data_IF_017913129995
#
_entry.id   IF_017913129995
#
_cell.length_a   1.000
_cell.length_b   1.000
_cell.length_c   1.000
_cell.angle_alpha   90.00
_cell.angle_beta   90.00
_cell.angle_gamma   90.00
#
_symmetry.space_group_name_H-M   'P 1'
#
loop_
_entity.id
_entity.type
_entity.pdbx_description
1 polymer ?
#
# COMPACT_ATOMS: atom_id res chain seq x y z
N UNK A 1 10.82 4.02 -28.20
CA UNK A 1 11.03 4.84 -26.73
C UNK A 1 9.98 5.29 -25.81
N UNK A 2 8.35 4.58 -26.78
CA UNK A 2 7.10 5.22 -25.44
C UNK A 2 7.13 4.11 -24.20
N UNK A 3 7.84 2.86 -24.29
CA UNK A 3 7.41 2.11 -22.95
C UNK A 3 8.40 2.79 -21.83
N UNK A 4 9.36 3.38 -21.82
CA UNK A 4 10.63 4.14 -20.51
C UNK A 4 9.27 5.39 -19.76
N UNK A 5 8.42 5.70 -20.65
CA UNK A 5 7.89 6.77 -20.47
C UNK A 5 6.68 6.41 -19.44
N UNK A 6 6.13 5.52 -19.11
CA UNK A 6 5.18 4.71 -18.12
C UNK A 6 5.42 3.76 -17.08
N UNK A 7 7.00 3.91 -17.09
CA UNK A 7 7.48 2.91 -15.99
C UNK A 7 7.56 4.08 -14.59
N UNK A 8 8.37 5.36 -14.83
CA UNK A 8 8.86 6.66 -14.27
C UNK A 8 7.70 6.89 -13.22
N UNK A 9 6.55 7.11 -13.18
CA UNK A 9 5.53 7.09 -12.53
C UNK A 9 6.10 6.52 -11.47
N UNK A 10 5.44 5.26 -11.69
CA UNK A 10 5.25 4.37 -10.45
C UNK A 10 6.55 3.76 -9.87
N UNK A 11 7.90 4.05 -10.26
CA UNK A 11 9.05 4.63 -9.75
C UNK A 11 8.95 5.28 -8.65
N UNK A 12 8.81 6.52 -9.20
CA UNK A 12 8.18 7.66 -8.10
C UNK A 12 7.61 7.72 -6.79
N UNK A 13 5.93 6.84 -7.59
CA UNK A 13 5.14 6.80 -6.28
C UNK A 13 5.68 5.25 -5.45
N UNK A 14 6.43 4.62 -6.33
CA UNK A 14 7.15 2.97 -5.03
C UNK A 14 7.82 3.89 -4.49
N UNK A 15 8.86 4.59 -4.97
CA UNK A 15 10.04 5.37 -3.19
C UNK A 15 8.98 6.12 -2.87
N UNK A 16 7.98 7.07 -2.89
CA UNK A 16 7.18 7.56 -1.99
C UNK A 16 6.74 7.30 -0.89
N UNK A 17 6.02 6.16 -1.54
CA UNK A 17 5.47 4.94 -0.28
C UNK A 17 6.26 4.05 0.51
N UNK A 18 7.39 3.77 -0.13
CA UNK A 18 8.77 3.29 0.68
C UNK A 18 8.99 3.92 1.97
N UNK A 19 9.56 5.42 1.64
CA UNK A 19 9.72 6.18 2.62
C UNK A 19 8.86 6.54 3.27
N UNK A 20 7.79 6.79 2.90
CA UNK A 20 6.30 6.83 4.01
C UNK A 20 6.34 5.41 4.81
N UNK A 21 6.69 4.28 4.72
CA UNK A 21 6.75 2.93 5.57
C UNK A 21 7.73 3.11 6.24
N UNK A 22 8.89 3.72 6.13
CA UNK A 22 10.29 3.88 6.69
C UNK A 22 9.77 4.80 7.88
N UNK A 23 9.22 5.87 7.88
CA UNK A 23 9.01 6.80 8.87
C UNK A 23 8.11 5.75 9.65
N UNK A 24 6.94 5.47 9.13
CA UNK A 24 6.09 4.91 10.24
C UNK A 24 6.65 3.96 11.12
N UNK A 25 7.29 3.28 10.26
CA UNK A 25 8.47 2.08 11.33
C UNK A 25 8.97 2.74 12.24
N UNK A 26 10.19 3.61 11.78
CA UNK A 26 10.88 4.62 12.88
C UNK A 26 9.96 4.97 13.98
N UNK A 27 8.77 5.41 13.72
CA UNK A 27 7.80 5.92 14.70
C UNK A 27 7.29 4.89 15.45
N UNK A 28 7.08 3.46 15.22
CA UNK A 28 6.54 2.65 16.13
C UNK A 28 7.62 1.73 16.97
N UNK A 29 8.60 1.80 16.03
CA UNK A 29 9.71 1.28 16.72
C UNK A 29 10.25 1.99 17.90
N UNK A 30 10.05 3.55 18.25
CA UNK A 30 10.06 4.19 19.03
C UNK A 30 8.54 3.72 20.37
N UNK A 31 7.56 3.52 20.02
CA UNK A 31 6.50 3.39 20.51
C UNK A 31 6.77 2.40 21.67
N UNK A 32 7.26 1.26 20.62
CA UNK A 32 7.37 -0.08 21.02
C UNK A 32 8.35 -0.14 22.20
N UNK A 33 9.29 0.49 21.87
CA UNK A 33 10.27 1.03 23.22
C UNK A 33 9.98 1.33 24.27
N UNK A 34 8.91 2.22 23.90
CA UNK A 34 8.52 3.18 25.54
C UNK A 34 7.84 2.51 26.11
N UNK A 35 6.69 1.36 25.00
CA UNK A 35 5.92 0.67 25.59
C UNK A 35 6.37 -0.50 27.14
N UNK A 36 7.50 -0.83 26.22
CA UNK A 36 8.48 -2.07 26.51
C UNK A 36 8.64 -1.56 28.00
N UNK A 37 9.52 -0.25 28.07
CA UNK A 37 10.52 0.44 28.97
C UNK A 37 9.31 0.56 30.40
N UNK A 38 7.54 1.53 30.03
CA UNK A 38 6.79 1.51 31.13
C UNK A 38 6.56 0.27 31.49
N UNK A 39 6.54 -1.09 30.78
CA UNK A 39 5.74 -2.64 30.87
C UNK A 39 7.00 -2.88 32.04
N UNK A 40 7.83 -3.08 31.92
CA UNK A 40 9.10 -3.34 32.54
C UNK A 40 9.48 -2.21 34.03
N UNK A 41 9.34 -1.45 33.76
CA UNK A 41 9.66 -0.17 34.88
C UNK A 41 9.15 -0.79 36.47
N UNK A 42 10.18 -0.77 37.00
CA UNK A 42 10.00 -1.59 38.87
C UNK A 42 9.41 -0.39 39.21
N UNK A 43 7.96 -1.06 40.34
CA UNK A 43 7.27 0.08 41.06
C UNK A 43 7.82 1.28 41.80
N UNK A 44 9.16 1.22 41.93
CA UNK A 44 9.61 1.70 43.00
C UNK A 44 10.13 3.08 42.61
N UNK A 45 10.77 3.09 41.02
CA UNK A 45 11.54 4.00 40.43
C UNK A 45 10.92 5.19 39.80
N UNK A 46 10.12 6.40 40.95
CA UNK A 46 9.49 7.42 40.34
C UNK A 46 9.76 8.56 40.74
N UNK A 47 11.10 8.77 41.19
CA UNK A 47 11.69 9.89 41.75
C UNK A 47 12.97 10.28 41.39
N UNK A 48 13.74 10.15 40.64
CA UNK A 48 15.00 10.58 40.27
C UNK A 48 15.32 10.42 38.66
N UNK A 49 14.27 10.71 38.02
CA UNK A 49 14.76 11.11 36.70
C UNK A 49 13.93 12.84 36.32
N UNK A 50 14.92 13.91 36.55
CA UNK A 50 14.65 15.12 36.39
C UNK A 50 14.02 15.40 34.65
N UNK A 51 12.99 16.07 34.25
CA UNK A 51 12.24 16.21 33.45
C UNK A 51 12.49 15.28 32.09
N UNK A 52 10.73 14.74 31.81
CA UNK A 52 10.59 14.35 30.34
C UNK A 52 10.32 12.82 30.53
N UNK A 53 9.94 12.03 31.43
CA UNK A 53 9.54 10.57 31.58
C UNK A 53 8.61 10.73 32.45
N UNK A 54 7.33 10.90 32.55
CA UNK A 54 6.20 10.80 33.19
C UNK A 54 5.27 9.73 32.87
N UNK A 55 5.59 8.29 33.33
CA UNK A 55 4.36 6.95 32.97
C UNK A 55 3.28 6.79 33.42
N UNK A 56 2.14 7.13 33.16
CA UNK A 56 0.77 7.49 33.27
C UNK A 56 0.24 5.90 33.98
N UNK A 57 -0.09 5.82 35.01
CA UNK A 57 -0.51 4.22 36.28
C UNK A 57 -1.31 3.74 35.04
N UNK A 58 -2.70 3.91 33.81
CA UNK A 58 -2.33 3.06 33.58
C UNK A 58 -1.67 2.47 32.21
N UNK A 59 -0.29 2.69 32.18
CA UNK A 59 0.75 1.89 31.70
C UNK A 59 1.72 1.09 32.11
N UNK A 60 1.77 1.66 33.44
CA UNK A 60 2.17 0.63 34.04
C UNK A 60 1.86 -0.42 34.77
N UNK A 61 0.12 -0.73 34.61
CA UNK A 61 -0.14 -2.22 34.76
C UNK A 61 -0.43 -3.01 33.24
N UNK A 62 0.35 -2.48 32.70
CA UNK A 62 0.54 -3.61 31.29
C UNK A 62 1.88 -4.29 31.63
N UNK A 63 1.19 -5.55 31.09
CA UNK A 63 2.64 -6.50 31.01
C UNK A 63 3.27 -6.38 29.38
N UNK A 64 4.44 -7.18 29.22
CA UNK A 64 5.01 -6.82 27.87
C UNK A 64 4.08 -7.37 26.72
N UNK A 65 3.44 -8.62 27.39
CA UNK A 65 2.50 -9.04 26.72
C UNK A 65 1.27 -8.57 25.83
N UNK A 66 0.60 -7.63 26.14
CA UNK A 66 -0.29 -6.56 26.15
C UNK A 66 0.47 -5.86 25.31
N UNK A 67 1.89 -5.28 25.93
CA UNK A 67 2.07 -3.94 24.86
C UNK A 67 2.82 -4.62 23.48
N UNK A 68 2.63 -5.73 23.33
CA UNK A 68 2.98 -6.37 22.04
C UNK A 68 2.02 -6.45 21.52
N UNK A 69 0.74 -6.97 22.30
CA UNK A 69 -0.51 -7.44 21.61
C UNK A 69 -1.14 -6.11 20.70
N UNK A 70 -0.84 -4.97 21.87
CA UNK A 70 -1.52 -3.53 21.11
C UNK A 70 -0.91 -3.55 19.82
N UNK A 71 0.48 -3.36 19.99
CA UNK A 71 1.15 -2.91 18.65
C UNK A 71 1.14 -3.88 16.95
N UNK A 72 1.22 -5.44 17.76
CA UNK A 72 1.03 -6.27 16.85
C UNK A 72 0.08 -5.83 15.28
N UNK A 73 -0.82 -5.65 15.40
CA UNK A 73 -2.11 -4.64 14.32
C UNK A 73 -1.43 -3.99 13.61
N UNK A 74 -0.48 -2.50 14.21
CA UNK A 74 -0.03 -1.46 13.58
C UNK A 74 1.61 -1.89 13.03
N UNK A 75 2.70 -3.28 13.70
CA UNK A 75 3.32 -3.32 13.21
C UNK A 75 3.24 -4.41 11.89
N UNK A 76 2.05 -5.18 11.85
CA UNK A 76 1.53 -6.26 10.65
C UNK A 76 1.27 -5.51 9.76
N UNK A 77 0.77 -3.91 9.89
CA UNK A 77 0.18 -3.31 8.16
C UNK A 77 1.47 -2.35 8.19
N UNK A 78 2.54 -2.07 8.86
CA UNK A 78 3.64 -1.92 8.37
C UNK A 78 4.20 -2.42 7.58
N UNK A 79 4.37 -3.39 8.07
CA UNK A 79 5.54 -4.98 7.33
C UNK A 79 4.84 -5.22 6.30
N UNK A 80 3.55 -5.25 6.00
CA UNK A 80 2.74 -5.61 5.11
C UNK A 80 3.20 -4.70 3.53
N UNK A 81 3.16 -3.18 3.48
CA UNK A 81 2.93 -1.95 3.15
C UNK A 81 4.50 -2.51 2.54
N UNK A 82 5.68 -2.70 3.59
CA UNK A 82 7.16 -2.49 3.02
C UNK A 82 7.30 -3.87 1.97
N UNK A 83 6.52 -4.71 2.12
CA UNK A 83 6.91 -6.00 1.20
C UNK A 83 5.70 -5.77 0.21
N UNK A 84 5.07 -4.96 0.10
CA UNK A 84 4.13 -4.97 -1.04
C UNK A 84 4.61 -3.38 -1.70
N UNK A 85 5.18 -2.58 -1.22
CA UNK A 85 5.90 -1.33 -1.53
C UNK A 85 7.28 -2.20 -2.84
N UNK A 86 8.40 -2.84 -2.18
CA UNK A 86 8.98 -3.29 -2.52
C UNK A 86 8.65 -4.44 -3.88
N UNK A 87 8.10 -4.99 -3.65
CA UNK A 87 7.19 -5.94 -4.87
C UNK A 87 7.24 -5.17 -5.98
N UNK A 88 6.27 -4.04 -5.55
CA UNK A 88 5.70 -3.25 -6.70
C UNK A 88 7.31 -2.24 -7.77
N UNK A 89 8.05 -1.96 -6.41
CA UNK A 89 9.69 -1.45 -6.88
C UNK A 89 9.88 -2.46 -7.87
N UNK A 90 10.03 -3.66 -7.51
CA UNK A 90 11.25 -4.98 -8.45
C UNK A 90 9.73 -4.81 -9.95
N UNK A 91 8.52 -5.18 -9.76
CA UNK A 91 7.91 -5.35 -11.19
C UNK A 91 7.69 -4.18 -12.02
N UNK A 92 8.34 -2.60 -11.19
CA UNK A 92 8.15 -1.98 -11.82
C UNK A 92 9.65 -1.47 -12.69
N UNK A 93 10.91 -1.98 -12.07
CA UNK A 93 12.31 -2.08 -12.61
C UNK A 93 12.33 -3.09 -13.53
N UNK A 94 11.40 -4.33 -13.25
CA UNK A 94 11.83 -5.51 -14.37
C UNK A 94 10.75 -5.05 -15.56
N UNK A 95 10.06 -4.45 -15.70
CA UNK A 95 9.39 -3.91 -17.02
C UNK A 95 8.20 -4.53 -16.68
N UNK A 96 7.88 -5.69 -16.00
CA UNK A 96 6.85 -6.50 -15.82
C UNK A 96 5.33 -5.78 -15.63
N UNK A 97 5.94 -4.58 -14.88
CA UNK A 97 4.60 -3.58 -14.98
C UNK A 97 3.47 -3.57 -16.27
N UNK A 98 4.53 -3.00 -17.17
CA UNK A 98 3.98 -2.77 -18.59
C UNK A 98 3.49 -4.18 -19.36
N UNK A 99 4.02 -5.18 -19.06
CA UNK A 99 3.00 -6.23 -19.93
C UNK A 99 2.00 -6.82 -19.40
N UNK A 100 1.37 -6.35 -18.10
CA UNK A 100 -0.26 -6.01 -17.93
C UNK A 100 -0.28 -7.32 -17.32
N UNK A 101 0.12 -8.29 -16.76
CA UNK A 101 0.01 -9.71 -16.31
C UNK A 101 -0.52 -9.23 -14.48
N UNK A 102 0.27 -8.58 -14.08
CA UNK A 102 0.14 -8.08 -12.85
C UNK A 102 -0.31 -7.37 -12.24
N UNK A 103 -0.82 -5.85 -13.30
CA UNK A 103 -1.47 -5.02 -13.04
C UNK A 103 -2.64 -5.09 -12.19
N UNK A 104 -3.63 -5.56 -12.75
CA UNK A 104 -5.04 -5.67 -11.65
C UNK A 104 -4.52 -6.67 -10.05
N UNK A 105 -3.54 -7.42 -10.25
CA UNK A 105 -3.54 -7.50 -8.58
C UNK A 105 -2.61 -7.26 -8.15
N UNK A 106 -1.17 -6.37 -8.20
CA UNK A 106 -0.93 -5.13 -8.02
C UNK A 106 -1.73 -3.98 -7.62
N UNK A 107 -2.75 -3.58 -7.94
CA UNK A 107 -3.27 -2.39 -7.49
C UNK A 107 -4.79 -3.16 -6.52
N UNK A 108 -4.98 -4.53 -7.00
CA UNK A 108 -6.04 -4.81 -5.42
C UNK A 108 -5.06 -4.95 -4.54
N UNK A 109 -4.04 -5.46 -4.42
CA UNK A 109 -2.98 -5.16 -3.01
C UNK A 109 -2.56 -3.66 -2.45
N UNK A 110 -2.34 -3.17 -3.21
CA UNK A 110 -2.29 -1.22 -3.15
C UNK A 110 -3.53 -0.87 -2.61
N UNK A 111 -4.67 -1.29 -3.16
CA UNK A 111 -5.88 -1.36 -2.43
C UNK A 111 -6.26 -1.51 -0.76
N UNK A 112 -5.72 -2.57 -0.71
CA UNK A 112 -5.58 -3.01 0.59
C UNK A 112 -4.90 -2.73 1.46
N UNK A 113 -3.43 -2.11 1.29
CA UNK A 113 -2.98 -1.91 2.02
C UNK A 113 -2.74 -0.39 2.28
N UNK A 114 -4.16 0.67 1.38
CA UNK A 114 -4.22 1.91 1.57
C UNK A 114 -5.11 1.99 2.72
N UNK A 115 -6.58 0.90 2.50
CA UNK A 115 -7.35 0.62 3.41
C UNK A 115 -6.68 0.44 5.19
N UNK A 116 -5.83 -0.54 5.51
CA UNK A 116 -5.35 -0.82 6.38
C UNK A 116 -4.22 0.21 6.76
N UNK A 117 -3.68 0.54 6.19
CA UNK A 117 -2.85 2.48 6.44
C UNK A 117 -3.76 3.08 6.72
N UNK A 118 -4.89 3.64 6.37
CA UNK A 118 -6.04 4.82 6.56
C UNK A 118 -6.29 4.63 7.82
N UNK A 119 -6.82 3.08 7.91
CA UNK A 119 -7.62 2.50 9.21
C UNK A 119 -6.07 3.36 10.53
N UNK A 120 -4.97 2.33 10.53
CA UNK A 120 -4.25 2.80 11.57
C UNK A 120 -3.99 4.10 11.83
N UNK A 121 -3.75 4.97 10.72
CA UNK A 121 -3.54 6.70 10.92
C UNK A 121 -4.77 7.20 11.08
N UNK A 122 -5.77 6.38 11.10
CA UNK A 122 -7.12 7.15 12.18
C UNK A 122 -7.65 6.93 13.18
N UNK A 123 -6.75 5.60 14.06
CA UNK A 123 -6.62 5.05 15.15
C UNK A 123 -5.43 5.60 15.49
N UNK A 124 -4.58 6.36 15.00
CA UNK A 124 -3.20 7.50 15.82
C UNK A 124 -3.70 8.88 15.58
N UNK A 125 -5.04 9.23 15.18
CA UNK A 125 -5.22 10.53 14.96
C UNK A 125 -5.36 10.79 16.07
N UNK A 126 -5.15 12.05 16.73
CA UNK A 126 -5.43 12.30 18.26
C UNK A 126 -6.52 13.12 18.59
N UNK A 127 -7.50 13.02 17.70
CA UNK A 127 -8.92 13.79 17.06
C UNK A 127 -10.22 13.09 18.22
N UNK A 128 -9.78 11.92 18.65
CA UNK A 128 -10.94 11.89 20.38
C UNK A 128 -10.70 13.30 20.96
N UNK A 129 -11.02 14.37 20.81
CA UNK A 129 -11.44 15.34 21.72
C UNK A 129 -12.89 13.98 22.52
N UNK A 130 -12.62 14.03 23.33
CA UNK A 130 -13.62 13.08 24.39
C UNK A 130 -14.33 14.14 24.87
N UNK A 131 -16.04 14.42 24.27
CA UNK A 131 -17.35 15.11 24.48
C UNK A 131 -17.47 14.21 25.38
N UNK A 132 -17.19 14.47 26.83
CA UNK A 132 -17.63 13.64 28.21
C UNK A 132 -18.08 12.50 27.79
N UNK A 133 -17.22 11.38 28.74
CA UNK A 133 -17.56 10.65 29.82
C UNK A 133 -16.53 9.82 29.73
N UNK A 134 -16.60 9.87 32.00
CA UNK A 134 -15.80 9.16 32.55
C UNK A 134 -15.50 8.09 32.41
N UNK A 135 -14.81 7.02 32.01
CA UNK A 135 -14.70 5.61 32.21
C UNK A 135 -13.37 5.06 31.59
N UNK A 136 -12.52 4.60 32.38
CA UNK A 136 -11.35 4.27 31.99
C UNK A 136 -10.79 4.68 30.78
N UNK A 137 -10.00 5.49 30.65
CA UNK A 137 -8.76 5.56 29.43
C UNK A 137 -7.93 4.79 29.09
N UNK A 138 -8.34 3.99 27.35
CA UNK A 138 -7.66 3.03 27.08
C UNK A 138 -6.22 3.10 26.90
N UNK A 139 -5.13 1.95 27.70
CA UNK A 139 -3.64 2.40 27.74
C UNK A 139 -3.17 2.85 26.58
N UNK A 140 -3.69 2.39 25.30
CA UNK A 140 -3.13 2.82 24.15
C UNK A 140 -3.49 4.28 24.15
N UNK A 141 -4.69 4.86 24.45
CA UNK A 141 -4.89 6.38 24.38
C UNK A 141 -3.95 7.01 25.12
N UNK A 142 -3.68 6.34 26.01
CA UNK A 142 -2.85 7.46 26.81
C UNK A 142 -1.30 7.07 26.25
N UNK A 143 -0.65 5.86 25.67
CA UNK A 143 0.30 5.60 25.19
C UNK A 143 0.58 7.11 24.20
N UNK A 144 0.08 6.90 23.19
CA UNK A 144 -0.73 8.09 21.68
C UNK A 144 -0.05 9.75 22.77
N UNK A 145 -0.70 9.78 23.62
CA UNK A 145 -1.45 11.67 24.43
C UNK A 145 0.32 11.32 25.05
N UNK A 146 0.67 10.65 25.03
CA UNK A 146 2.41 10.75 26.24
C UNK A 146 3.48 10.61 25.21
N UNK A 147 3.11 9.87 23.60
CA UNK A 147 4.53 9.85 22.72
C UNK A 147 3.97 11.03 21.48
N UNK A 148 3.27 11.73 22.08
CA UNK A 148 2.53 12.52 20.94
C UNK A 148 3.73 13.03 19.63
N UNK A 149 4.61 13.21 19.71
CA UNK A 149 5.34 13.41 19.18
C UNK A 149 6.36 12.22 17.81
N UNK A 150 6.28 11.04 18.40
CA UNK A 150 6.35 10.19 17.63
C UNK A 150 4.87 9.07 17.24
N UNK A 151 4.22 9.35 17.62
CA UNK A 151 2.68 8.95 17.20
C UNK A 151 2.20 9.94 16.02
N UNK A 152 2.35 11.55 15.91
CA UNK A 152 2.31 12.16 14.86
C UNK A 152 3.30 11.54 13.70
N UNK A 153 4.75 11.48 13.86
CA UNK A 153 5.46 10.75 13.11
C UNK A 153 4.97 8.88 12.25
N UNK A 154 4.38 8.37 13.12
CA UNK A 154 3.93 7.36 12.63
C UNK A 154 2.67 7.61 11.73
N UNK A 155 1.98 8.60 11.83
CA UNK A 155 0.82 9.07 11.53
C UNK A 155 0.94 9.63 10.35
N UNK A 156 1.82 10.49 10.13
CA UNK A 156 2.39 11.24 9.07
C UNK A 156 3.06 10.20 7.93
N UNK A 157 3.95 9.23 8.34
CA UNK A 157 4.40 8.28 7.76
C UNK A 157 3.42 7.44 6.96
N UNK A 158 2.18 6.85 7.68
CA UNK A 158 1.12 6.53 7.40
C UNK A 158 0.25 6.84 6.19
N UNK A 159 0.00 8.35 6.34
CA UNK A 159 -0.62 9.39 5.50
C UNK A 159 0.56 9.03 4.11
N UNK A 160 1.75 9.77 3.77
CA UNK A 160 2.49 9.40 3.10
C UNK A 160 2.50 8.00 2.24
N UNK A 161 2.96 7.07 3.06
CA UNK A 161 2.43 5.88 2.42
C UNK A 161 1.12 5.69 1.65
N UNK A 162 -0.10 6.02 2.56
CA UNK A 162 -1.25 5.61 1.73
C UNK A 162 -1.19 6.51 0.40
N UNK A 163 -0.83 8.06 0.46
CA UNK A 163 -0.98 8.65 -1.20
C UNK A 163 0.02 8.24 -1.68
N UNK A 164 1.65 7.49 -1.26
CA UNK A 164 2.56 7.07 -2.13
C UNK A 164 1.92 5.50 -3.05
N UNK A 165 0.76 4.33 -2.22
CA UNK A 165 0.41 3.85 -3.04
C UNK A 165 -0.82 3.65 -3.64
N UNK A 166 -1.85 5.14 -3.41
CA UNK A 166 -2.77 5.64 -4.10
C UNK A 166 -2.31 5.89 -5.87
N UNK A 167 -0.81 7.02 -6.02
CA UNK A 167 -0.20 7.19 -7.00
C UNK A 167 -0.10 5.92 -7.48
N UNK A 168 0.35 5.03 -6.91
CA UNK A 168 0.93 3.61 -7.70
C UNK A 168 -0.18 2.65 -8.00
N UNK A 169 -1.14 3.11 -8.03
CA UNK A 169 -2.72 2.20 -8.13
C UNK A 169 -2.84 3.43 -9.23
N UNK A 170 -2.75 4.57 -9.69
CA UNK A 170 -3.35 5.36 -10.64
C UNK A 170 -2.20 5.15 -11.72
N UNK A 171 -0.66 5.20 -11.70
CA UNK A 171 0.27 4.76 -12.65
C UNK A 171 0.11 3.42 -13.08
N UNK A 172 -0.83 2.53 -12.64
CA UNK A 172 -0.50 1.04 -12.89
C UNK A 172 -1.78 1.11 -13.76
N UNK A 173 -2.59 1.59 -13.19
CA UNK A 173 -4.13 1.60 -14.27
C UNK A 173 -3.74 1.98 -15.48
N UNK A 174 -2.97 3.53 -15.96
CA UNK A 174 -2.94 4.25 -16.74
C UNK A 174 -1.81 3.09 -17.85
N UNK A 175 -0.56 2.29 -17.37
CA UNK A 175 0.23 1.49 -17.94
C UNK A 175 -0.60 0.57 -18.52
N UNK A 176 -1.52 -0.15 -17.62
CA UNK A 176 -2.93 -1.51 -18.47
C UNK A 176 -3.34 -0.46 -19.58
N UNK A 177 -3.76 0.77 -20.07
CA UNK A 177 -4.46 1.07 -20.81
C UNK A 177 -4.09 1.34 -22.54
N UNK A 178 -2.57 1.67 -22.36
CA UNK A 178 -1.82 1.68 -23.56
C UNK A 178 -1.38 0.33 -23.83
N UNK A 179 -1.40 -0.45 -24.01
CA UNK A 179 -1.41 -2.06 -24.00
C UNK A 179 -2.30 -2.40 -24.97
N UNK A 180 -3.59 -2.33 -24.60
CA UNK A 180 -4.95 -2.61 -25.10
C UNK A 180 -4.30 -1.77 -26.95
N UNK A 181 -4.24 -1.20 -26.49
CA UNK A 181 -4.34 0.48 -28.07
C UNK A 181 -2.98 -0.23 -29.06
N UNK A 182 -2.19 -1.50 -28.36
CA UNK A 182 -0.86 -1.71 -29.24
C UNK A 182 -1.62 -3.01 -30.01
N UNK A 183 -2.33 -3.56 -29.51
CA UNK A 183 -2.93 -5.20 -30.25
C UNK A 183 -4.03 -4.83 -31.05
N UNK A 184 -4.77 -3.74 -31.24
CA UNK A 184 -6.11 -3.47 -32.05
C UNK A 184 -5.73 -3.44 -33.57
N UNK A 185 -4.26 -3.17 -34.18
CA UNK A 185 -4.06 -3.11 -35.03
C UNK A 185 -3.90 -4.56 -35.87
N UNK A 186 -4.80 -4.87 -36.10
CA UNK A 186 -4.86 -6.25 -37.00
C UNK A 186 -4.54 -5.47 -38.35
N UNK A 187 -3.46 -5.80 -38.99
CA UNK A 187 -3.61 -5.63 -40.34
C UNK A 187 -4.85 -6.25 -40.97
N UNK A 188 -5.65 -5.45 -41.45
CA UNK A 188 -6.83 -6.32 -42.37
C UNK A 188 -6.15 -6.28 -43.71
N UNK A 189 -5.41 -7.28 -44.02
CA UNK A 189 -4.94 -7.87 -45.04
C UNK A 189 -6.49 -7.56 -46.19
N UNK A 190 -6.85 -6.83 -46.99
CA UNK A 190 -7.15 -6.74 -48.04
C UNK A 190 -7.24 -7.57 -49.17
N UNK A 191 -7.13 -9.06 -48.50
CA UNK A 191 -7.33 -10.35 -49.31
C UNK A 191 -8.40 -10.67 -49.78
N UNK A 192 -9.17 -10.05 -50.25
CA UNK A 192 -10.16 -10.12 -50.20
C UNK A 192 -11.25 -9.19 -51.54
N UNK A 193 -10.22 -9.04 -52.45
CA UNK A 193 -10.59 -7.91 -53.87
C UNK A 193 -10.19 -8.89 -54.63
N UNK A 194 -10.11 -10.50 -55.17
CA UNK A 194 -9.86 -10.36 -56.63
C UNK A 194 -10.38 -11.81 -56.70
N UNK A 195 -11.39 -11.70 -56.59
CA UNK A 195 -12.29 -13.26 -57.43
C UNK A 195 -13.03 -13.02 -58.51
N UNK A 196 -12.05 -12.91 -59.79
CA UNK A 196 -12.94 -12.68 -61.16
C UNK A 196 -14.00 -14.00 -61.51
N UNK A 197 -14.95 -13.19 -61.60
CA UNK A 197 -16.19 -14.93 -61.79
C UNK A 197 -15.99 -14.92 -63.79
N UNK A 198 -14.71 -16.10 -63.82
CA UNK A 198 -14.56 -16.18 -64.89
C UNK A 198 -15.56 -17.65 -65.39
N UNK A 199 -16.33 -17.19 -66.09
CA UNK A 199 -17.54 -17.97 -66.83
C UNK A 199 -16.76 -19.59 -67.76
N UNK A 200 -17.17 -20.55 -66.74
CA UNK A 200 -17.43 -22.13 -67.08
C UNK A 200 -18.94 -21.98 -68.22
N UNK A 201 -17.81 -21.82 -69.49
CA UNK A 201 -19.04 -22.46 -70.57
C UNK A 201 -19.65 -23.88 -70.44
N UNK A 202 -20.78 -23.80 -70.73
CA UNK A 202 -21.54 -25.51 -70.12
C UNK A 202 -21.49 -25.60 -71.46
N UNK A 203 -20.79 -27.14 -71.88
CA UNK A 203 -20.57 -27.48 -73.01
C UNK A 203 -21.27 -29.05 -72.49
N UNK A 204 -22.28 -29.13 -72.52
CA UNK A 204 -23.08 -31.08 -72.09
C UNK A 204 -23.17 -31.22 -73.82
N UNK A 205 -22.24 -31.63 -73.88
CA UNK A 205 -22.37 -32.88 -75.53
C UNK A 205 -22.95 -34.41 -74.83
N UNK A 206 -23.78 -35.05 -75.54
CA UNK A 206 -24.41 -36.33 -75.62
C UNK A 206 -23.57 -37.32 -75.83
N UNK A 207 -23.40 -38.41 -75.02
CA UNK A 207 -22.71 -39.49 -74.95
C UNK A 207 -24.46 -40.52 -74.60
N UNK A 208 -25.27 -41.07 -75.72
CA UNK A 208 -25.57 -42.50 -75.91
C UNK A 208 -26.08 -43.50 -74.52
N UNK A 209 -27.62 -43.85 -74.38
CA UNK A 209 -27.92 -44.94 -74.19
C UNK A 209 -29.59 -44.94 -74.49
#
# INVERSE_FOLDING_TARGET
MVILRNVVPCIIAGCFSLVGTIVALGGMAKLNDFCNAAANAPYYYSYYYSSQSYYPSALRSLSVKECSDMLSYFWWGITFGVVLSTVALIVALLGKAAHGTWNSTLQAFCAVCVSISMWNANALYPSHYYLGYGSSRDPFQVLIETLRVEAYIVFGGLVAQSIGLFALIIALGFASSYNINSVTSIPVTNEMANISPNSAAVDSAAVDS
#
